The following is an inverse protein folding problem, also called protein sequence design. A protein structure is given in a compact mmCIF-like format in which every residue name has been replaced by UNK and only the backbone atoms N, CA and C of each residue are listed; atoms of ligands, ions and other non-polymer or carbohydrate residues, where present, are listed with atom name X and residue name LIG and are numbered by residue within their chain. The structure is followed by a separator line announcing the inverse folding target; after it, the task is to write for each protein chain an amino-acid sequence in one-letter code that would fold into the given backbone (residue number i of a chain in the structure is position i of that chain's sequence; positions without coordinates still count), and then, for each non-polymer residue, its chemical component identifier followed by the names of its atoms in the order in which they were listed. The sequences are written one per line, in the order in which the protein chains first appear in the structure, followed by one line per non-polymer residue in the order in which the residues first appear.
data_IF_443266810014
#
_entry.id   IF_443266810014
#
_cell.length_a   1.000
_cell.length_b   1.000
_cell.length_c   1.000
_cell.angle_alpha   90.00
_cell.angle_beta   90.00
_cell.angle_gamma   90.00
#
_symmetry.space_group_name_H-M   'P 1'
#
loop_
_entity.id
_entity.type
_entity.pdbx_description
1 polymer ?
#
# COMPACT_ATOMS: atom_id res chain seq x y z
N UNK A 1 32.81 7.08 -1.00
CA UNK A 1 33.42 7.94 -0.48
C UNK A 1 33.42 9.41 -0.04
N UNK A 2 33.48 9.96 0.96
CA UNK A 2 33.38 11.24 1.52
C UNK A 2 33.41 12.33 0.51
N UNK A 3 32.48 13.03 0.28
CA UNK A 3 32.45 14.39 -0.51
C UNK A 3 33.75 15.50 -0.39
N UNK A 4 34.59 16.50 -0.71
CA UNK A 4 34.72 17.18 0.18
C UNK A 4 36.10 18.16 -0.48
N UNK A 5 36.84 18.97 0.02
CA UNK A 5 37.49 19.62 -1.20
C UNK A 5 39.12 18.89 -0.68
N UNK A 6 39.64 18.31 -2.10
CA UNK A 6 41.27 17.76 -2.34
C UNK A 6 41.92 18.95 -2.48
N UNK A 7 42.63 18.75 -1.72
CA UNK A 7 44.01 20.62 -2.21
C UNK A 7 45.08 18.93 -2.54
N UNK A 8 45.71 19.05 -3.67
CA UNK A 8 46.83 19.04 -4.00
C UNK A 8 48.41 20.15 -4.10
N UNK A 9 49.54 19.12 -3.49
CA UNK A 9 50.69 20.41 -3.58
C UNK A 9 51.33 19.79 -4.51
N UNK A 10 52.63 20.23 -5.06
CA UNK A 10 53.96 19.64 -5.43
C UNK A 10 55.11 20.16 -4.65
N UNK A 11 55.90 19.37 -4.05
CA UNK A 11 56.82 19.68 -3.64
C UNK A 11 57.72 19.52 -4.66
N UNK A 12 59.05 19.82 -4.59
CA UNK A 12 60.65 19.49 -4.98
C UNK A 12 61.35 20.44 -4.27
N UNK A 13 62.47 19.48 -4.17
CA UNK A 13 63.74 19.82 -3.06
C UNK A 13 64.97 19.96 -4.26
N UNK A 14 65.54 20.64 -4.30
CA UNK A 14 67.23 20.76 -5.39
C UNK A 14 68.04 20.18 -4.83
N UNK A 15 69.09 19.50 -5.47
CA UNK A 15 70.42 19.02 -4.54
C UNK A 15 71.41 19.96 -3.50
N UNK A 16 70.87 20.68 -2.90
CA UNK A 16 71.21 21.77 -1.90
C UNK A 16 70.01 21.49 -1.07
N UNK A 17 68.97 21.24 -1.12
CA UNK A 17 68.26 20.51 0.15
C UNK A 17 67.32 21.96 -0.03
N UNK A 18 67.11 22.73 -0.73
CA UNK A 18 65.90 23.71 -1.15
C UNK A 18 64.90 23.67 -1.33
N UNK A 19 63.77 23.83 -0.99
CA UNK A 19 62.10 23.03 -1.12
C UNK A 19 61.24 24.78 -2.01
N UNK A 20 61.03 23.75 -2.68
CA UNK A 20 59.72 24.84 -3.11
C UNK A 20 58.41 23.56 -3.25
N UNK A 21 57.45 24.51 -2.72
CA UNK A 21 55.79 24.27 -2.36
C UNK A 21 54.94 24.69 -3.50
N UNK A 22 54.31 24.51 -4.28
CA UNK A 22 53.12 24.64 -4.95
C UNK A 22 51.73 23.85 -4.67
N UNK A 23 51.27 25.03 -4.26
CA UNK A 23 49.83 24.01 -3.52
C UNK A 23 48.55 24.67 -5.04
N UNK A 24 48.30 23.82 -5.08
CA UNK A 24 46.74 23.94 -6.19
C UNK A 24 45.27 24.56 -5.54
N UNK A 25 44.75 25.32 -6.80
CA UNK A 25 43.45 25.17 -6.16
C UNK A 25 42.89 23.64 -5.99
N UNK A 26 41.84 23.88 -4.55
CA UNK A 26 41.07 22.70 -4.73
C UNK A 26 39.92 21.73 -5.54
N UNK A 27 40.02 20.54 -5.18
CA UNK A 27 39.39 19.88 -6.53
C UNK A 27 38.53 19.86 -5.79
N UNK A 28 37.11 19.64 -6.06
CA UNK A 28 36.26 19.56 -5.02
C UNK A 28 35.19 18.05 -5.61
N UNK A 29 35.40 17.11 -4.43
CA UNK A 29 34.66 15.17 -5.02
C UNK A 29 33.68 15.92 -4.71
N UNK A 30 32.68 15.44 -5.97
CA UNK A 30 31.00 15.61 -6.22
C UNK A 30 30.90 14.41 -4.80
N UNK A 31 29.74 14.43 -4.29
CA UNK A 31 28.85 13.48 -3.45
C UNK A 31 28.07 13.48 -4.01
N UNK A 32 27.50 11.90 -4.21
CA UNK A 32 26.19 11.29 -4.29
C UNK A 32 25.81 10.74 -3.36
N UNK A 33 24.77 11.04 -2.68
CA UNK A 33 23.99 10.13 -1.83
C UNK A 33 22.68 9.89 -1.58
N UNK A 34 22.07 9.16 -1.09
CA UNK A 34 20.50 8.50 -1.03
C UNK A 34 20.42 9.01 0.94
N UNK A 35 19.89 10.33 1.25
CA UNK A 35 20.07 10.42 2.33
C UNK A 35 18.41 9.35 3.21
N UNK A 36 17.44 9.22 2.37
CA UNK A 36 16.30 8.83 2.71
C UNK A 36 15.69 8.30 1.54
N UNK A 37 14.67 7.32 1.89
CA UNK A 37 13.44 7.36 1.05
C UNK A 37 12.21 7.41 2.18
N UNK A 38 11.73 8.37 1.35
CA UNK A 38 10.23 8.73 1.90
C UNK A 38 9.04 7.77 1.60
N UNK A 39 8.24 7.53 1.95
CA UNK A 39 6.34 6.84 1.31
C UNK A 39 5.58 7.39 1.86
N UNK A 40 4.68 8.06 0.50
CA UNK A 40 3.29 8.75 1.37
C UNK A 40 2.25 8.04 0.70
N UNK A 41 1.24 7.34 1.11
CA UNK A 41 1.73 7.62 2.72
C UNK A 41 2.42 6.42 3.32
N UNK A 42 3.13 6.64 4.99
CA UNK A 42 3.52 5.82 5.45
C UNK A 42 3.29 4.30 5.72
N UNK A 43 4.42 3.08 5.98
CA UNK A 43 4.14 2.36 6.36
C UNK A 43 3.28 2.15 7.64
N UNK A 44 2.73 1.01 7.86
CA UNK A 44 1.84 0.61 7.02
C UNK A 44 0.73 0.62 6.22
N UNK A 45 0.24 0.08 5.11
CA UNK A 45 -0.35 0.10 4.08
C UNK A 45 -1.31 -0.88 4.36
N UNK A 46 -2.22 -1.02 3.55
CA UNK A 46 -3.56 -2.25 2.41
C UNK A 46 -3.28 -2.67 1.36
N UNK A 47 -3.46 -4.00 1.10
CA UNK A 47 -3.32 -4.05 -0.76
C UNK A 47 -3.92 -3.01 -1.08
N UNK A 48 -3.78 -2.69 -2.26
CA UNK A 48 -4.39 -1.67 -3.92
C UNK A 48 -4.22 -0.01 -3.24
N UNK A 49 -3.30 0.67 -1.98
CA UNK A 49 -3.23 1.50 -1.28
C UNK A 49 -2.18 2.06 -2.41
N UNK A 50 -2.59 3.19 -3.46
CA UNK A 50 -1.38 3.92 -3.90
C UNK A 50 -0.48 4.43 -3.27
N UNK A 51 0.92 4.02 -3.05
CA UNK A 51 2.31 4.50 -2.60
C UNK A 51 2.86 5.11 -3.24
N UNK A 52 3.33 6.41 -3.17
CA UNK A 52 4.27 7.31 -3.86
C UNK A 52 5.76 7.36 -2.62
N UNK A 53 6.78 7.00 -3.63
CA UNK A 53 8.37 6.80 -3.42
C UNK A 53 9.04 7.56 -3.19
N UNK A 54 9.59 8.40 -2.94
CA UNK A 54 10.66 9.28 -3.04
C UNK A 54 11.92 9.35 -2.61
N UNK A 55 13.18 9.39 -3.47
CA UNK A 55 14.19 9.16 -2.52
C UNK A 55 14.35 11.17 -2.08
N UNK A 56 14.88 11.40 -1.15
CA UNK A 56 15.96 12.40 -0.08
C UNK A 56 17.08 12.28 -1.02
N UNK A 57 17.29 13.32 -2.33
CA UNK A 57 19.01 13.07 -2.54
C UNK A 57 19.58 14.10 -2.24
N UNK A 58 20.89 13.89 -1.50
CA UNK A 58 22.00 15.06 -1.99
C UNK A 58 23.47 14.82 -2.81
N UNK A 59 23.07 15.80 -3.98
CA UNK A 59 24.37 15.77 -5.20
C UNK A 59 24.49 16.98 -5.20
N UNK A 60 25.78 16.74 -5.25
CA UNK A 60 26.38 17.93 -5.41
C UNK A 60 26.81 17.96 -7.04
N UNK A 61 26.33 19.44 -7.78
CA UNK A 61 26.29 18.80 -9.02
C UNK A 61 27.89 18.93 -10.04
N UNK A 62 28.42 18.13 -10.99
CA UNK A 62 29.12 17.91 -11.61
C UNK A 62 28.89 18.94 -12.98
N UNK A 63 29.59 19.39 -13.61
CA UNK A 63 29.66 20.53 -14.46
C UNK A 63 28.89 19.51 -15.84
N UNK A 64 28.71 18.10 -15.75
CA UNK A 64 27.98 17.85 -16.79
C UNK A 64 26.37 17.60 -16.12
N UNK A 65 25.83 18.00 -15.24
CA UNK A 65 24.50 17.34 -14.93
C UNK A 65 24.03 16.53 -13.85
N UNK A 66 22.95 15.81 -13.96
CA UNK A 66 22.19 14.76 -13.27
C UNK A 66 22.86 13.58 -12.89
N UNK A 67 22.54 12.57 -11.94
CA UNK A 67 22.46 11.30 -12.15
C UNK A 67 21.61 10.94 -13.78
N UNK A 68 22.53 9.79 -13.61
CA UNK A 68 22.40 8.83 -15.47
C UNK A 68 20.91 7.77 -15.29
N UNK A 69 21.19 7.16 -13.80
CA UNK A 69 19.80 6.37 -13.93
C UNK A 69 19.57 6.62 -12.11
N UNK A 70 18.24 6.69 -12.06
CA UNK A 70 17.97 6.16 -10.56
C UNK A 70 16.21 5.18 -11.10
N UNK A 71 16.41 3.96 -9.94
CA UNK A 71 15.61 2.90 -10.00
C UNK A 71 15.19 2.53 -8.84
N UNK A 72 13.92 2.43 -8.90
CA UNK A 72 13.60 1.54 -7.48
C UNK A 72 13.18 0.29 -7.25
N UNK A 73 13.80 -0.95 -6.85
CA UNK A 73 13.31 -2.27 -6.60
C UNK A 73 12.36 -2.66 -6.01
N UNK A 74 11.66 -3.37 -5.40
CA UNK A 74 10.67 -3.17 -4.72
C UNK A 74 10.72 -5.35 -4.82
N UNK A 75 11.00 -5.04 -3.44
CA UNK A 75 11.04 -6.87 -3.34
C UNK A 75 10.27 -7.50 -2.36
N UNK A 76 9.55 -8.64 -2.18
CA UNK A 76 9.13 -9.53 -1.22
C UNK A 76 9.63 -10.91 -1.31
N UNK A 77 9.45 -11.22 0.13
CA UNK A 77 10.55 -12.13 0.55
C UNK A 77 11.64 -12.37 -0.14
N UNK A 78 12.47 -11.10 -0.18
CA UNK A 78 13.71 -12.02 -1.08
C UNK A 78 13.60 -11.12 -2.69
N UNK A 79 12.52 -11.51 -3.32
CA UNK A 79 11.93 -11.57 -4.84
C UNK A 79 11.71 -9.96 -5.08
N UNK A 80 12.26 -9.46 -6.28
CA UNK A 80 12.03 -8.67 -7.02
C UNK A 80 10.22 -9.03 -7.68
N UNK A 81 9.66 -7.99 -7.04
CA UNK A 81 7.91 -8.03 -7.76
C UNK A 81 7.67 -6.82 -8.82
N UNK A 82 8.85 -5.66 -8.43
CA UNK A 82 8.32 -4.75 -9.49
C UNK A 82 10.13 -3.61 -9.07
N UNK A 83 10.06 -3.14 -10.43
CA UNK A 83 11.28 -2.05 -10.83
C UNK A 83 10.57 -0.86 -11.46
N UNK A 84 10.78 0.15 -10.82
CA UNK A 84 10.14 1.59 -11.03
C UNK A 84 11.39 2.68 -11.43
N UNK A 85 11.00 3.49 -12.12
CA UNK A 85 12.15 4.45 -12.44
C UNK A 85 11.77 5.70 -13.19
N UNK A 86 12.08 6.43 -12.29
CA UNK A 86 11.78 8.05 -12.56
C UNK A 86 13.40 8.92 -12.25
N UNK A 87 14.34 8.99 -13.59
CA UNK A 87 15.82 9.71 -13.38
C UNK A 87 15.41 11.39 -13.20
N UNK A 88 13.88 11.54 -13.68
CA UNK A 88 13.82 13.16 -13.11
C UNK A 88 13.75 13.35 -12.09
N UNK A 89 12.43 13.00 -11.34
CA UNK A 89 12.00 13.48 -10.56
C UNK A 89 12.43 13.26 -9.07
N UNK A 90 13.06 11.57 -8.91
CA UNK A 90 13.17 10.86 -8.06
C UNK A 90 12.26 10.44 -7.22
N UNK A 91 11.10 10.45 -7.51
CA UNK A 91 9.66 9.70 -7.23
C UNK A 91 8.95 8.81 -8.20
N UNK A 92 8.15 7.79 -7.56
CA UNK A 92 7.45 6.97 -8.13
C UNK A 92 6.14 6.94 -7.67
N UNK A 93 5.02 6.17 -8.35
CA UNK A 93 4.09 5.50 -7.60
C UNK A 93 3.61 3.99 -7.57
N UNK A 94 3.55 3.41 -6.38
CA UNK A 94 3.19 2.21 -6.20
C UNK A 94 2.04 0.99 -5.72
N UNK A 95 1.91 0.49 -6.69
CA UNK A 95 -0.12 0.18 -5.90
C UNK A 95 0.57 -1.68 -5.83
N UNK A 96 0.66 -1.98 -4.22
CA UNK A 96 0.66 -3.19 -4.19
C UNK A 96 -0.22 -4.25 -4.43
N UNK A 97 0.14 -5.08 -4.62
CA UNK A 97 -1.57 -6.46 -5.24
C UNK A 97 -1.30 -7.34 -4.07
N UNK A 98 -0.59 -7.27 -3.13
CA UNK A 98 -0.41 -8.60 -2.41
C UNK A 98 0.11 -8.38 -0.65
N UNK A 99 -0.52 -8.65 0.12
CA UNK A 99 -0.49 -8.20 1.92
C UNK A 99 1.26 -8.98 2.01
N UNK A 100 2.41 -8.63 2.60
CA UNK A 100 3.93 -9.03 3.35
C UNK A 100 4.42 -7.51 3.27
N UNK A 101 5.59 -8.63 3.66
CA UNK A 101 6.97 -7.55 4.04
C UNK A 101 7.77 -7.26 2.88
N UNK A 102 7.90 -6.17 2.29
CA UNK A 102 8.66 -5.49 1.43
C UNK A 102 9.66 -4.81 1.87
N UNK A 103 10.58 -4.79 0.69
CA UNK A 103 12.01 -4.07 1.12
C UNK A 103 11.89 -3.22 -0.37
N UNK A 104 11.94 -1.69 -0.01
CA UNK A 104 11.98 -0.88 -1.03
C UNK A 104 14.00 -0.42 -1.16
N UNK A 105 13.87 -0.44 -2.39
CA UNK A 105 15.97 0.10 -2.60
C UNK A 105 15.67 0.66 -3.86
N UNK A 106 16.32 1.81 -3.87
CA UNK A 106 16.34 2.72 -4.17
C UNK A 106 18.23 3.00 -5.01
N UNK A 107 18.28 2.88 -5.99
CA UNK A 107 19.70 2.61 -6.60
C UNK A 107 19.87 3.83 -7.48
N UNK A 108 20.92 4.63 -7.59
CA UNK A 108 21.50 5.52 -8.40
C UNK A 108 22.41 5.67 -8.74
N UNK A 109 22.83 6.73 -9.83
CA UNK A 109 24.28 6.39 -10.19
C UNK A 109 24.55 7.89 -11.24
N UNK A 110 25.97 7.96 -11.41
CA UNK A 110 26.43 9.35 -11.98
C UNK A 110 26.85 9.23 -13.35
N UNK A 111 27.06 9.66 -14.03
CA UNK A 111 28.28 9.75 -15.36
C UNK A 111 29.68 9.72 -15.09
N UNK A 112 30.13 9.81 -13.73
CA UNK A 112 31.47 9.78 -13.37
C UNK A 112 31.83 8.74 -12.48
N UNK A 113 30.71 7.51 -13.05
CA UNK A 113 30.80 6.20 -11.86
C UNK A 113 30.34 6.11 -10.84
N UNK A 114 29.78 7.02 -9.73
CA UNK A 114 29.72 7.21 -8.23
C UNK A 114 28.19 6.24 -8.40
N UNK A 115 28.10 5.33 -7.43
CA UNK A 115 26.83 5.12 -6.92
C UNK A 115 26.16 5.47 -5.62
N UNK A 116 25.08 5.26 -5.47
CA UNK A 116 24.42 4.80 -4.28
C UNK A 116 22.99 4.01 -3.80
N UNK A 117 22.86 3.40 -3.01
CA UNK A 117 21.98 2.69 -2.67
C UNK A 117 21.51 2.90 -1.33
N UNK A 118 20.01 2.58 -1.24
CA UNK A 118 19.23 2.83 0.29
C UNK A 118 18.02 1.35 0.07
N UNK A 119 17.79 1.38 1.27
CA UNK A 119 16.56 0.46 1.19
C UNK A 119 16.07 0.77 2.94
N UNK A 120 14.25 0.73 2.61
CA UNK A 120 14.08 0.63 3.87
C UNK A 120 12.90 -0.16 3.49
N UNK A 121 12.31 -0.64 4.78
CA UNK A 121 10.90 -1.99 5.07
C UNK A 121 9.79 -1.29 4.38
N UNK A 122 9.21 -1.94 4.28
CA UNK A 122 7.64 -1.75 3.96
C UNK A 122 6.50 -2.60 4.42
N UNK A 123 5.83 -2.88 5.06
CA UNK A 123 4.70 -3.68 5.43
C UNK A 123 3.33 -3.22 4.70
N UNK A 124 2.66 -4.49 3.85
CA UNK A 124 1.51 -4.04 3.21
C UNK A 124 0.54 -5.14 3.92
N UNK A 125 -0.69 -4.87 4.86
CA UNK A 125 -1.65 -5.47 5.35
C UNK A 125 -2.33 -6.00 4.43
N UNK A 126 -3.07 -7.08 4.52
CA UNK A 126 -4.31 -7.92 4.05
C UNK A 126 -5.21 -6.60 4.16
N UNK A 127 -6.15 -6.40 3.19
CA UNK A 127 -7.51 -6.04 3.25
C UNK A 127 -8.34 -6.36 4.31
N UNK A 128 -8.65 -5.99 5.59
CA UNK A 128 -9.89 -7.33 5.80
C UNK A 128 -11.24 -7.06 5.45
N UNK A 129 -11.21 -8.14 4.97
CA UNK A 129 -12.82 -8.80 3.78
C UNK A 129 -13.53 -8.34 5.02
N UNK A 130 -13.74 -8.50 6.59
CA UNK A 130 -14.48 -8.28 7.25
C UNK A 130 -15.39 -6.57 7.27
N UNK A 131 -14.47 -5.83 7.12
CA UNK A 131 -14.77 -4.72 6.96
C UNK A 131 -15.96 -4.18 5.76
N UNK A 132 -15.98 -5.02 4.67
CA UNK A 132 -17.13 -5.03 4.09
C UNK A 132 -18.62 -5.68 3.76
N UNK A 133 -18.60 -6.26 4.78
CA UNK A 133 -19.02 -6.93 5.01
C UNK A 133 -20.90 -6.90 6.32
N UNK A 134 -21.89 -7.28 5.39
CA UNK A 134 -22.91 -7.05 6.65
C UNK A 134 -23.62 -8.23 7.31
N UNK A 135 -23.39 -8.38 8.33
CA UNK A 135 -23.59 -9.86 9.21
C UNK A 135 -24.82 -9.90 9.93
N UNK A 136 -26.14 -10.11 10.29
CA UNK A 136 -27.14 -10.56 10.43
C UNK A 136 -27.46 -11.86 10.90
N UNK A 137 -27.69 -11.45 12.39
CA UNK A 137 -28.17 -12.41 12.98
C UNK A 137 -29.80 -12.51 13.61
N UNK A 138 -30.56 -13.36 13.07
CA UNK A 138 -31.88 -13.37 13.03
C UNK A 138 -32.27 -14.45 13.45
N UNK A 139 -34.03 -13.87 14.11
CA UNK A 139 -34.74 -14.88 14.76
C UNK A 139 -35.84 -14.71 14.50
N UNK A 140 -37.13 -15.50 14.08
CA UNK A 140 -38.20 -15.16 13.12
C UNK A 140 -38.58 -16.52 12.84
N UNK A 141 -38.76 -16.53 11.36
CA UNK A 141 -38.99 -18.05 10.98
C UNK A 141 -38.42 -18.90 10.90
N UNK A 142 -38.78 -19.88 11.32
CA UNK A 142 -38.34 -21.45 11.35
C UNK A 142 -37.16 -21.73 10.57
N UNK A 143 -37.18 -21.56 9.13
CA UNK A 143 -36.38 -21.92 8.05
C UNK A 143 -36.49 -20.52 7.23
N UNK A 144 -35.45 -19.79 7.90
CA UNK A 144 -35.63 -17.98 6.87
C UNK A 144 -34.89 -18.19 6.00
N UNK A 145 -35.16 -17.46 4.80
CA UNK A 145 -34.25 -16.77 3.28
C UNK A 145 -34.20 -15.55 3.83
N UNK A 146 -33.31 -15.09 3.15
CA UNK A 146 -32.56 -13.49 3.05
C UNK A 146 -32.79 -13.69 1.20
N UNK A 147 -33.64 -12.09 1.28
CA UNK A 147 -33.04 -12.12 -0.18
C UNK A 147 -32.52 -10.49 -0.26
N UNK A 148 -31.95 -10.10 -0.92
CA UNK A 148 -31.31 -8.71 -1.09
C UNK A 148 -30.73 -8.54 -2.35
N UNK A 149 -30.47 -7.20 -2.11
CA UNK A 149 -29.85 -6.46 -3.24
C UNK A 149 -28.62 -5.13 -2.61
N UNK A 150 -27.59 -5.80 -3.21
CA UNK A 150 -26.44 -5.29 -2.87
C UNK A 150 -26.32 -3.76 -3.24
N UNK A 151 -26.25 -2.88 -3.23
CA UNK A 151 -26.63 -1.23 -3.61
C UNK A 151 -26.50 -1.00 -5.02
N UNK A 152 -27.66 -0.59 -5.46
CA UNK A 152 -27.75 -0.69 -6.99
C UNK A 152 -27.89 -1.57 -7.72
N UNK A 153 -27.39 -2.96 -7.70
CA UNK A 153 -27.43 -3.95 -8.23
C UNK A 153 -28.62 -4.72 -8.30
N UNK A 154 -28.79 -6.65 -8.67
CA UNK A 154 -29.75 -7.01 -9.16
C UNK A 154 -29.91 -7.33 -7.69
N UNK A 155 -31.49 -7.93 -7.81
CA UNK A 155 -31.74 -8.58 -6.36
C UNK A 155 -31.35 -10.21 -6.83
N UNK A 156 -31.53 -10.68 -5.58
CA UNK A 156 -30.98 -12.16 -5.59
C UNK A 156 -32.52 -12.80 -6.73
N UNK A 157 -32.24 -14.06 -6.83
CA UNK A 157 -33.63 -14.63 -7.36
C UNK A 157 -34.12 -15.10 -6.10
N UNK A 158 -35.60 -14.98 -6.23
CA UNK A 158 -36.47 -15.39 -4.68
C UNK A 158 -36.56 -16.70 -5.00
N UNK A 159 -36.75 -17.21 -4.12
CA UNK A 159 -36.37 -16.91 -2.41
C UNK A 159 -35.57 -16.08 -1.71
N UNK A 160 -34.36 -16.10 -2.32
CA UNK A 160 -33.15 -15.65 -1.94
C UNK A 160 -32.60 -17.04 -1.58
N UNK A 161 -31.40 -16.90 -0.48
CA UNK A 161 -30.43 -17.67 0.09
C UNK A 161 -30.87 -18.19 1.54
N UNK A 162 -31.01 -19.51 1.97
CA UNK A 162 -31.41 -20.19 2.64
C UNK A 162 -30.05 -19.45 3.87
N UNK A 163 -30.63 -18.94 5.39
CA UNK A 163 -30.15 -18.71 6.62
C UNK A 163 -29.33 -19.93 6.81
N UNK A 164 -28.06 -19.91 7.54
CA UNK A 164 -27.25 -20.83 8.46
C UNK A 164 -27.44 -20.49 10.04
N UNK A 165 -28.31 -21.77 10.32
CA UNK A 165 -28.66 -22.20 11.60
C UNK A 165 -27.27 -21.99 12.65
N UNK A 166 -27.18 -21.13 13.86
CA UNK A 166 -26.31 -20.40 14.60
C UNK A 166 -26.67 -20.20 15.84
N UNK A 167 -25.69 -20.41 16.30
CA UNK A 167 -25.44 -20.35 18.33
C UNK A 167 -24.64 -19.50 19.04
N UNK A 168 -23.77 -18.53 17.81
CA UNK A 168 -22.34 -17.27 17.92
C UNK A 168 -23.60 -16.55 18.64
N UNK A 169 -24.93 -16.18 18.66
CA UNK A 169 -25.36 -14.91 19.21
C UNK A 169 -26.50 -15.15 20.24
N UNK A 170 -26.40 -14.98 21.16
CA UNK A 170 -27.87 -15.25 22.35
C UNK A 170 -29.28 -15.37 21.89
N UNK A 171 -29.97 -15.23 22.00
CA UNK A 171 -31.65 -15.25 21.42
C UNK A 171 -31.41 -15.19 19.78
N UNK A 172 -30.75 -15.64 19.11
CA UNK A 172 -30.81 -15.26 17.59
C UNK A 172 -30.27 -16.99 16.79
N UNK A 173 -31.39 -17.08 16.13
CA UNK A 173 -31.36 -18.78 15.71
C UNK A 173 -30.49 -19.00 14.08
N UNK A 174 -30.22 -18.17 13.81
CA UNK A 174 -29.84 -17.63 12.41
C UNK A 174 -29.02 -16.66 12.04
N UNK A 175 -28.07 -17.36 10.71
CA UNK A 175 -26.83 -16.28 10.95
C UNK A 175 -26.71 -15.90 9.32
N UNK A 176 -26.78 -14.76 8.40
CA UNK A 176 -26.05 -14.60 6.85
C UNK A 176 -25.53 -13.83 7.28
N UNK A 177 -24.41 -13.41 6.16
CA UNK A 177 -23.44 -12.87 5.91
C UNK A 177 -23.17 -12.73 4.18
N UNK A 178 -23.48 -11.25 3.92
CA UNK A 178 -23.59 -10.77 2.78
C UNK A 178 -22.23 -9.60 2.38
N UNK A 179 -21.28 -10.14 1.54
CA UNK A 179 -20.09 -9.53 0.94
C UNK A 179 -20.69 -8.72 0.11
N UNK A 180 -20.70 -6.98 0.59
CA UNK A 180 -20.81 -5.79 -0.12
C UNK A 180 -19.67 -5.50 -1.28
N UNK A 181 -18.35 -5.83 -1.12
CA UNK A 181 -17.58 -5.72 -2.01
C UNK A 181 -17.05 -4.46 -2.04
N UNK A 182 -17.02 -3.18 -2.72
CA UNK A 182 -16.59 -1.99 -2.89
C UNK A 182 -17.95 -0.77 -2.28
N UNK A 183 -19.51 -1.55 -1.92
CA UNK A 183 -20.61 -0.60 -2.22
C UNK A 183 -20.71 -0.88 -0.54
N UNK A 184 -21.98 -0.37 0.14
CA UNK A 184 -21.98 0.33 1.22
C UNK A 184 -22.86 0.13 2.29
N UNK A 185 -24.20 -0.51 1.36
CA UNK A 185 -25.73 -1.25 1.74
C UNK A 185 -25.86 -2.36 0.94
N UNK A 186 -26.48 -3.53 1.78
CA UNK A 186 -27.57 -3.98 1.22
C UNK A 186 -28.87 -3.59 1.85
N UNK A 187 -30.09 -3.89 0.32
CA UNK A 187 -31.47 -3.74 0.78
C UNK A 187 -31.79 -4.90 0.80
N UNK A 188 -32.70 -5.47 1.88
CA UNK A 188 -32.48 -6.94 2.56
C UNK A 188 -34.24 -7.11 2.91
N UNK A 189 -34.97 -8.20 2.39
CA UNK A 189 -35.93 -8.66 2.98
C UNK A 189 -35.91 -9.82 3.75
N UNK A 190 -36.86 -10.52 4.52
CA UNK A 190 -36.68 -11.72 4.50
C UNK A 190 -38.07 -12.73 4.43
N UNK A 191 -38.09 -14.13 4.56
CA UNK A 191 -38.88 -15.15 3.89
C UNK A 191 -38.81 -16.43 4.43
N UNK A 192 -40.36 -16.96 4.30
CA UNK A 192 -40.08 -18.73 5.15
C UNK A 192 -39.76 -19.48 4.27
N UNK A 193 -39.21 -18.86 2.74
CA UNK A 193 -39.63 -19.95 1.84
C UNK A 193 -41.00 -20.21 0.94
N UNK A 194 -41.75 -20.10 1.78
CA UNK A 194 -43.13 -20.40 0.85
C UNK A 194 -44.48 -19.43 0.66
N UNK A 195 -43.54 -17.89 0.86
CA UNK A 195 -44.58 -17.39 0.09
C UNK A 195 -44.56 -16.37 1.70
N UNK A 196 -44.29 -16.16 3.01
CA UNK A 196 -44.75 -15.37 3.65
C UNK A 196 -43.14 -14.43 3.87
N UNK A 197 -43.35 -12.68 3.02
CA UNK A 197 -42.23 -12.46 3.17
C UNK A 197 -42.92 -11.08 4.68
N UNK A 198 -41.61 -10.85 5.02
CA UNK A 198 -41.13 -9.77 6.02
C UNK A 198 -40.03 -8.44 5.24
N UNK A 199 -40.80 -7.92 4.79
CA UNK A 199 -40.40 -6.63 3.60
C UNK A 199 -40.58 -5.40 4.42
N UNK A 200 -40.36 -4.88 5.91
CA UNK A 200 -41.10 -3.61 6.01
C UNK A 200 -42.06 -2.70 5.48
N UNK A 201 -43.41 -4.08 5.29
CA UNK A 201 -44.27 -2.99 4.25
C UNK A 201 -43.83 -2.29 2.75
N UNK A 202 -43.11 -3.26 1.98
CA UNK A 202 -42.38 -3.22 1.09
C UNK A 202 -41.83 -2.59 0.52
N UNK A 203 -40.84 -1.63 1.84
CA UNK A 203 -39.81 -0.78 1.74
C UNK A 203 -38.77 -1.53 1.89
N UNK A 204 -38.66 -2.36 2.19
CA UNK A 204 -37.39 -3.40 2.64
C UNK A 204 -36.56 -2.96 3.67
N UNK A 205 -35.43 -3.74 4.28
CA UNK A 205 -34.37 -3.37 5.09
C UNK A 205 -33.46 -3.06 4.65
N UNK A 206 -32.56 -1.64 5.24
CA UNK A 206 -31.37 -1.14 4.63
C UNK A 206 -30.15 -1.38 5.61
N UNK A 207 -29.58 -2.43 5.51
CA UNK A 207 -28.21 -2.64 6.43
C UNK A 207 -27.04 -1.89 5.66
N UNK A 208 -26.24 -1.63 6.44
CA UNK A 208 -24.72 -0.61 5.69
C UNK A 208 -23.71 -1.74 6.41
N UNK A 209 -22.44 -1.44 6.06
CA UNK A 209 -21.39 -2.38 6.97
C UNK A 209 -21.49 -2.63 7.97
N UNK A 210 -21.36 -3.79 8.71
CA UNK A 210 -21.46 -3.95 10.17
C UNK A 210 -22.10 -5.35 10.62
N UNK A 211 -22.47 -5.39 11.84
CA UNK A 211 -22.74 -6.75 12.64
C UNK A 211 -24.20 -6.21 13.24
N UNK A 212 -25.56 -7.15 12.96
CA UNK A 212 -26.62 -6.73 13.50
C UNK A 212 -27.51 -7.54 13.48
N UNK A 213 -28.68 -7.37 15.20
CA UNK A 213 -29.48 -8.16 15.15
C UNK A 213 -30.87 -8.10 14.93
N UNK A 214 -31.40 -9.26 14.15
CA UNK A 214 -32.39 -8.46 13.51
C UNK A 214 -34.07 -9.43 14.05
N UNK A 215 -34.86 -9.24 14.28
CA UNK A 215 -36.18 -9.87 14.67
C UNK A 215 -37.15 -9.77 13.98
N UNK A 216 -37.50 -10.94 13.50
CA UNK A 216 -38.86 -10.99 13.06
C UNK A 216 -40.53 -10.48 13.84
N UNK A 217 -41.31 -9.83 13.55
CA UNK A 217 -42.20 -9.34 14.69
C UNK A 217 -43.24 -7.81 13.76
#
# INVERSE_FOLDING_TARGET
KKGGDITVFAKVTDADGKTLTKTFKPIKVNTLTIKNIVTSPTSPQYVGTKINIKADIEYSQSKYGRYNYLKYEIKKDGNVVETLEDPYNASVDWTPTEAGNYTITCNMGDMSGQSATKTVNYVVNKKDTTDNLVVIYYVGYYSPYIHYQVENGSWTNAPGYKMIATNEKDGYSHKYVINLGDKNYANVCFNDGNGNWDSNNGKNYRFNKGTYTFKNG
#
